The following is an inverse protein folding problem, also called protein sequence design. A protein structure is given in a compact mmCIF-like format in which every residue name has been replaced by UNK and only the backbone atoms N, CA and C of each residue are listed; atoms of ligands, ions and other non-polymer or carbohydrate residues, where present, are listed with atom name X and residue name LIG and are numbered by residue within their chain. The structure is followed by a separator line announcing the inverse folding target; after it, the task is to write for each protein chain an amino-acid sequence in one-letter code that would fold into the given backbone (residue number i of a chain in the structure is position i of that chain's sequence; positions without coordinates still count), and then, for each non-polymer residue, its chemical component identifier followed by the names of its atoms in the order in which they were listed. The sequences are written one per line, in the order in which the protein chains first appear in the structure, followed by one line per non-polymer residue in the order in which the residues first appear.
data_IF_527829415507
#
_entry.id   IF_527829415507
#
_cell.length_a   1.000
_cell.length_b   1.000
_cell.length_c   1.000
_cell.angle_alpha   90.00
_cell.angle_beta   90.00
_cell.angle_gamma   90.00
#
_symmetry.space_group_name_H-M   'P 1'
#
loop_
_entity.id
_entity.type
_entity.pdbx_description
1 polymer ?
#
# COMPACT_ATOMS: atom_id res chain seq x y z
N UNK A 1 -26.93 -30.12 -49.75
CA UNK A 1 -25.79 -31.31 -49.93
C UNK A 1 -24.63 -30.55 -49.06
N UNK A 2 -24.07 -31.39 -48.09
CA UNK A 2 -24.68 -32.95 -47.79
C UNK A 2 -23.34 -33.00 -46.30
N UNK A 3 -24.26 -32.96 -44.86
CA UNK A 3 -24.22 -34.20 -44.28
C UNK A 3 -22.38 -34.57 -44.00
N UNK A 4 -22.09 -34.92 -42.77
CA UNK A 4 -22.45 -35.66 -41.53
C UNK A 4 -21.08 -36.08 -40.71
N UNK A 5 -20.82 -35.82 -39.54
CA UNK A 5 -21.76 -37.24 -38.32
C UNK A 5 -21.27 -36.66 -37.18
N UNK A 6 -22.10 -36.77 -36.25
CA UNK A 6 -21.62 -36.38 -34.66
C UNK A 6 -21.43 -38.12 -34.22
N UNK A 7 -20.57 -37.79 -33.00
CA UNK A 7 -20.47 -38.65 -31.93
C UNK A 7 -20.47 -38.14 -30.89
N UNK A 8 -21.67 -38.27 -29.73
CA UNK A 8 -21.80 -38.05 -28.42
C UNK A 8 -21.50 -39.81 -27.37
N UNK A 9 -20.72 -39.14 -26.83
CA UNK A 9 -20.33 -39.78 -25.53
C UNK A 9 -20.13 -39.00 -24.07
N UNK A 10 -20.40 -39.86 -23.28
CA UNK A 10 -21.32 -39.07 -21.71
C UNK A 10 -19.96 -38.81 -20.97
N UNK A 11 -20.25 -38.23 -19.54
CA UNK A 11 -19.14 -37.96 -18.53
C UNK A 11 -19.47 -39.45 -17.91
N UNK A 12 -17.82 -40.20 -17.81
CA UNK A 12 -18.06 -41.73 -17.05
C UNK A 12 -16.88 -41.17 -16.01
N UNK A 13 -18.03 -41.01 -14.29
CA UNK A 13 -17.58 -41.70 -13.31
C UNK A 13 -16.28 -42.34 -13.35
N UNK A 14 -15.90 -41.98 -11.32
CA UNK A 14 -15.31 -42.28 -10.42
C UNK A 14 -13.71 -42.56 -10.63
N UNK A 15 -12.98 -42.51 -10.08
CA UNK A 15 -12.08 -43.39 -8.87
C UNK A 15 -11.57 -42.13 -7.77
N UNK A 16 -11.61 -42.65 -6.81
CA UNK A 16 -11.20 -42.41 -5.30
C UNK A 16 -9.82 -43.32 -5.11
N UNK A 17 -8.52 -42.38 -4.93
CA UNK A 17 -7.27 -43.07 -4.97
C UNK A 17 -6.82 -42.69 -3.91
N UNK A 18 -7.56 -43.15 -2.58
CA UNK A 18 -6.93 -42.33 -1.42
C UNK A 18 -5.09 -43.01 -1.31
N UNK A 19 -4.20 -42.47 -0.90
CA UNK A 19 -2.64 -42.21 -1.34
C UNK A 19 -2.03 -41.66 0.14
N UNK A 20 -2.76 -42.15 2.05
CA UNK A 20 -1.90 -41.83 2.50
C UNK A 20 -0.80 -42.14 2.39
N UNK A 21 0.16 -41.50 1.92
CA UNK A 21 1.90 -41.52 1.94
C UNK A 21 2.10 -40.93 3.17
N UNK A 22 2.06 -41.30 4.54
CA UNK A 22 2.73 -40.45 5.42
C UNK A 22 4.04 -41.15 5.70
N UNK A 23 5.00 -40.42 4.96
CA UNK A 23 6.74 -40.26 5.19
C UNK A 23 7.27 -39.39 6.19
N UNK A 24 7.47 -39.68 7.50
CA UNK A 24 7.65 -38.39 8.14
C UNK A 24 9.74 -38.13 7.80
N UNK A 25 9.86 -37.41 7.01
CA UNK A 25 10.60 -36.68 7.34
C UNK A 25 11.66 -36.38 8.21
N UNK A 26 13.14 -37.03 8.69
CA UNK A 26 13.80 -36.45 9.59
C UNK A 26 14.60 -35.24 10.38
N UNK A 27 14.42 -34.19 9.50
CA UNK A 27 14.54 -32.91 9.68
C UNK A 27 13.75 -31.95 10.05
N UNK A 28 12.38 -32.45 10.72
CA UNK A 28 11.16 -31.49 11.22
C UNK A 28 11.25 -31.32 12.47
N UNK A 29 12.20 -31.68 13.33
CA UNK A 29 12.20 -31.46 15.18
C UNK A 29 13.45 -30.64 15.82
N UNK A 30 14.57 -30.25 14.45
CA UNK A 30 15.09 -29.17 14.87
C UNK A 30 14.35 -28.03 14.29
N UNK A 31 13.64 -27.99 13.64
CA UNK A 31 13.01 -26.38 13.13
C UNK A 31 11.79 -25.98 13.91
N UNK A 32 11.33 -27.24 14.79
CA UNK A 32 9.81 -26.66 15.87
C UNK A 32 10.84 -26.40 17.19
N UNK A 33 11.66 -26.80 17.78
CA UNK A 33 12.40 -26.49 18.57
C UNK A 33 12.69 -24.94 18.85
N UNK A 34 13.43 -24.26 17.86
CA UNK A 34 13.61 -22.72 17.30
C UNK A 34 11.98 -21.74 17.24
N UNK A 35 10.96 -22.60 16.40
CA UNK A 35 10.13 -22.01 16.99
C UNK A 35 9.36 -21.80 18.14
N UNK A 36 9.50 -22.78 18.86
CA UNK A 36 8.97 -22.86 20.48
C UNK A 36 9.83 -22.10 21.34
N UNK A 37 11.00 -22.11 21.47
CA UNK A 37 12.06 -21.01 22.19
C UNK A 37 11.68 -19.94 22.15
N UNK A 38 10.65 -19.31 21.01
CA UNK A 38 9.98 -17.84 20.86
C UNK A 38 8.85 -17.82 21.64
N UNK A 39 8.26 -18.71 22.08
CA UNK A 39 6.66 -18.89 22.78
C UNK A 39 6.58 -19.05 24.23
N UNK A 40 7.40 -19.50 24.78
CA UNK A 40 7.04 -19.11 26.66
C UNK A 40 8.09 -18.88 27.16
N UNK A 41 8.65 -17.49 26.78
CA UNK A 41 9.43 -16.45 27.82
C UNK A 41 8.21 -15.68 27.82
N UNK A 42 7.43 -15.72 28.96
CA UNK A 42 7.09 -14.75 29.47
C UNK A 42 7.52 -13.91 30.08
N UNK A 43 7.86 -12.39 29.40
CA UNK A 43 8.66 -11.74 29.99
C UNK A 43 7.72 -10.55 30.94
N UNK A 44 9.18 -10.92 32.02
CA UNK A 44 9.02 -10.49 33.79
C UNK A 44 8.61 -9.51 34.02
N UNK A 45 8.24 -8.92 32.93
CA UNK A 45 7.80 -7.22 32.97
C UNK A 45 6.27 -7.16 32.49
N UNK A 46 5.80 -7.75 31.90
CA UNK A 46 3.95 -7.25 31.71
C UNK A 46 3.03 -6.79 33.46
N UNK A 47 3.07 -5.84 33.59
CA UNK A 47 1.93 -5.23 34.27
C UNK A 47 1.20 -6.42 34.87
N UNK A 48 0.66 -6.48 35.99
CA UNK A 48 -0.61 -7.44 35.95
C UNK A 48 -1.48 -6.98 35.02
N UNK A 49 -2.77 -8.03 34.50
CA UNK A 49 -3.67 -8.14 33.36
C UNK A 49 -4.60 -7.11 33.65
N UNK A 50 -5.05 -6.58 35.02
CA UNK A 50 -5.79 -5.39 35.36
C UNK A 50 -5.57 -4.08 35.07
N UNK A 51 -3.95 -4.34 35.36
CA UNK A 51 -3.46 -2.86 34.90
C UNK A 51 -3.24 -2.32 33.80
N UNK A 52 -3.27 -3.75 32.98
CA UNK A 52 -3.18 -3.29 31.57
C UNK A 52 -4.55 -3.10 30.92
N UNK A 53 -5.20 -3.94 31.08
CA UNK A 53 -6.84 -3.49 31.07
C UNK A 53 -7.42 -1.87 31.62
N UNK A 54 -6.52 -0.97 32.42
CA UNK A 54 -6.98 -0.09 32.66
C UNK A 54 -5.97 1.08 32.11
N UNK A 55 -4.75 0.48 31.65
CA UNK A 55 -4.39 1.53 29.98
C UNK A 55 -5.02 1.60 29.08
N UNK A 56 -5.48 0.49 28.90
CA UNK A 56 -6.05 -0.02 27.56
C UNK A 56 -7.05 1.15 27.49
N UNK A 57 -7.50 0.86 28.53
CA UNK A 57 -9.02 1.74 28.51
C UNK A 57 -9.30 3.14 28.77
N UNK A 58 -8.07 3.41 29.82
CA UNK A 58 -7.53 5.30 29.47
C UNK A 58 -6.98 5.33 27.75
N UNK A 59 -6.07 4.75 27.39
CA UNK A 59 -5.72 5.36 26.08
C UNK A 59 -6.75 5.08 24.81
N UNK A 60 -7.92 4.55 25.07
CA UNK A 60 -9.22 4.17 24.29
C UNK A 60 -10.03 5.59 24.51
N UNK A 61 -10.03 5.84 25.99
CA UNK A 61 -11.01 7.42 26.19
C UNK A 61 -10.46 8.54 25.52
N UNK A 62 -8.66 8.59 25.82
CA UNK A 62 -8.02 9.52 24.87
C UNK A 62 -7.67 9.44 23.12
N UNK A 63 -8.33 8.85 23.03
CA UNK A 63 -8.19 8.23 21.70
C UNK A 63 -8.55 9.36 20.32
N UNK A 64 -7.76 9.92 19.50
CA UNK A 64 -8.00 10.95 19.05
C UNK A 64 -9.12 9.97 17.80
N UNK A 65 -10.20 11.27 16.98
CA UNK A 65 -10.79 10.76 16.21
C UNK A 65 -10.35 10.30 14.53
N UNK A 66 -10.90 9.49 13.87
CA UNK A 66 -10.11 8.92 12.72
C UNK A 66 -10.56 10.36 11.85
N UNK A 67 -10.87 11.34 11.67
CA UNK A 67 -11.00 12.79 10.84
C UNK A 67 -9.79 13.50 11.38
N UNK A 68 -9.51 13.55 12.11
CA UNK A 68 -7.87 14.22 12.80
C UNK A 68 -7.10 13.42 12.41
N UNK A 69 -6.92 12.45 12.64
CA UNK A 69 -5.90 11.32 12.18
C UNK A 69 -5.85 11.58 10.48
N UNK A 70 -6.82 11.82 9.75
CA UNK A 70 -6.60 12.28 8.22
C UNK A 70 -6.19 13.43 8.05
N UNK A 71 -6.61 14.38 8.75
CA UNK A 71 -6.03 15.69 8.80
C UNK A 71 -4.45 16.35 8.87
N UNK A 72 -4.17 15.16 9.99
CA UNK A 72 -2.95 15.29 10.19
C UNK A 72 -2.21 14.10 9.01
N UNK A 73 -2.66 13.59 8.34
CA UNK A 73 -1.98 12.70 7.22
C UNK A 73 -1.22 11.81 8.08
N UNK A 74 -2.13 11.34 8.65
CA UNK A 74 -1.66 9.95 9.76
C UNK A 74 -2.34 8.59 8.90
N UNK A 75 -3.37 8.49 8.78
CA UNK A 75 -3.99 7.78 7.95
C UNK A 75 -4.86 8.30 6.69
N UNK A 76 -5.14 7.12 5.71
CA UNK A 76 -5.77 7.32 4.68
C UNK A 76 -6.85 8.16 4.47
N UNK A 77 -7.44 8.63 3.56
CA UNK A 77 -8.56 9.33 3.41
C UNK A 77 -9.99 8.30 3.28
N UNK A 78 -10.94 9.01 3.90
CA UNK A 78 -12.29 8.63 4.08
C UNK A 78 -12.80 8.03 2.97
N UNK A 79 -12.86 8.99 1.97
CA UNK A 79 -13.59 8.87 0.27
C UNK A 79 -12.91 7.45 -0.49
N UNK A 80 -11.97 7.22 -0.67
CA UNK A 80 -10.83 6.16 -0.57
C UNK A 80 -10.81 5.09 -0.17
N UNK A 81 -10.78 3.71 -0.49
CA UNK A 81 -10.49 2.51 -0.43
C UNK A 81 -8.65 2.51 0.36
N UNK A 82 -8.79 2.23 1.78
CA UNK A 82 -7.31 2.42 2.28
C UNK A 82 -6.25 1.43 1.17
N UNK A 83 -6.60 0.40 0.83
CA UNK A 83 -5.67 -0.85 -0.19
C UNK A 83 -5.11 0.32 -1.03
N UNK A 84 -6.11 1.07 -1.69
CA UNK A 84 -5.47 1.52 -2.89
C UNK A 84 -4.70 3.01 -2.66
N UNK A 85 -4.06 3.27 -1.18
CA UNK A 85 -4.47 4.42 -0.53
C UNK A 85 -2.71 4.70 -1.75
N UNK A 86 -1.72 4.27 -1.92
CA UNK A 86 -0.44 4.12 -2.05
C UNK A 86 -0.03 4.52 -3.54
N UNK A 87 -0.67 3.56 -4.82
CA UNK A 87 -1.10 3.46 -6.31
C UNK A 87 -1.41 4.81 -6.73
N UNK A 88 -2.88 5.63 -5.88
CA UNK A 88 -3.13 6.29 -6.03
C UNK A 88 -2.15 7.55 -6.14
N UNK A 89 -1.57 7.67 -4.92
CA UNK A 89 -0.23 8.77 -4.15
C UNK A 89 0.86 8.87 -5.52
N UNK A 90 1.40 7.70 -5.68
CA UNK A 90 2.11 7.36 -6.55
C UNK A 90 1.68 7.78 -7.92
N UNK A 91 0.49 7.73 -8.39
CA UNK A 91 0.44 8.22 -9.44
C UNK A 91 -0.22 9.55 -10.11
N UNK A 92 -0.49 10.14 -8.74
CA UNK A 92 -0.70 11.69 -8.50
C UNK A 92 0.77 12.28 -9.00
N UNK A 93 1.60 12.09 -8.06
CA UNK A 93 3.09 12.21 -8.14
C UNK A 93 3.78 12.16 -9.26
N UNK A 94 3.71 11.33 -10.31
CA UNK A 94 3.45 10.81 -11.36
C UNK A 94 3.45 11.50 -12.41
N UNK A 95 1.52 11.66 -12.46
CA UNK A 95 1.02 12.78 -12.83
C UNK A 95 1.66 14.33 -12.74
N UNK A 96 1.98 15.14 -11.43
CA UNK A 96 2.78 16.37 -10.86
C UNK A 96 3.72 16.30 -11.64
N UNK A 97 4.51 15.49 -11.52
CA UNK A 97 6.28 15.52 -12.37
C UNK A 97 6.24 15.75 -13.30
N UNK A 98 5.38 15.03 -14.12
CA UNK A 98 5.31 14.78 -15.76
C UNK A 98 4.77 16.39 -16.39
N UNK A 99 3.66 16.47 -15.45
CA UNK A 99 3.19 18.39 -15.93
C UNK A 99 3.99 19.17 -15.74
N UNK A 100 4.47 19.34 -14.18
CA UNK A 100 5.68 20.13 -14.07
C UNK A 100 7.04 20.61 -14.86
N UNK A 101 7.25 19.12 -15.21
CA UNK A 101 8.81 18.59 -16.04
C UNK A 101 8.28 19.18 -17.56
N UNK A 102 7.13 19.76 -17.82
CA UNK A 102 6.88 20.15 -18.99
C UNK A 102 6.62 21.51 -19.01
N UNK A 103 6.27 22.17 -18.22
CA UNK A 103 5.90 23.64 -17.46
C UNK A 103 7.11 24.50 -17.40
N UNK A 104 8.07 23.47 -16.72
CA UNK A 104 9.63 24.29 -16.53
C UNK A 104 10.17 24.10 -18.07
N UNK A 105 9.67 23.32 -18.71
CA UNK A 105 10.54 23.19 -20.39
C UNK A 105 10.11 24.37 -20.99
N UNK A 106 8.85 24.91 -21.35
CA UNK A 106 8.17 25.72 -21.79
C UNK A 106 8.02 26.81 -21.13
N UNK A 107 8.87 26.94 -20.03
CA UNK A 107 9.05 28.21 -19.41
C UNK A 107 9.18 29.72 -20.27
N UNK A 108 8.65 30.62 -20.38
CA UNK A 108 8.52 31.86 -21.11
C UNK A 108 9.84 32.59 -20.24
N UNK A 109 10.49 32.72 -21.65
CA UNK A 109 11.60 34.09 -21.25
C UNK A 109 11.30 35.35 -20.78
N UNK A 110 12.26 35.84 -20.22
CA UNK A 110 11.77 37.50 -19.58
C UNK A 110 11.04 38.35 -20.31
N UNK A 111 11.95 38.39 -21.73
CA UNK A 111 11.42 39.53 -22.54
C UNK A 111 9.76 39.43 -23.22
N UNK A 112 9.37 37.86 -23.33
CA UNK A 112 8.24 37.14 -23.66
C UNK A 112 7.19 37.61 -23.11
N UNK A 113 7.54 37.74 -21.34
CA UNK A 113 6.89 38.29 -20.16
C UNK A 113 6.71 39.66 -20.02
N UNK A 114 7.55 40.46 -20.46
CA UNK A 114 7.76 41.82 -20.76
C UNK A 114 6.86 42.89 -21.58
N UNK A 115 6.74 41.49 -23.37
CA UNK A 115 6.27 41.73 -24.36
C UNK A 115 4.85 41.91 -24.24
N UNK A 116 4.21 40.66 -23.27
CA UNK A 116 2.78 40.62 -22.52
C UNK A 116 2.38 41.28 -21.44
N UNK A 117 3.13 42.44 -20.97
CA UNK A 117 2.73 43.45 -20.05
C UNK A 117 2.98 43.12 -18.67
N UNK A 118 3.36 41.85 -18.80
CA UNK A 118 2.99 40.91 -17.20
C UNK A 118 4.26 41.56 -16.47
N UNK A 119 5.51 41.54 -16.95
CA UNK A 119 6.64 42.24 -15.80
C UNK A 119 7.48 43.81 -16.78
N UNK A 120 7.52 44.38 -15.74
CA UNK A 120 8.02 46.10 -16.34
C UNK A 120 9.59 45.55 -16.82
N UNK A 121 9.74 46.01 -17.81
CA UNK A 121 10.94 46.09 -18.76
C UNK A 121 12.04 47.22 -18.37
N UNK A 122 12.44 47.01 -16.99
CA UNK A 122 13.63 47.12 -16.76
C UNK A 122 14.67 46.70 -17.24
N UNK A 123 15.29 47.11 -18.42
CA UNK A 123 17.19 46.23 -19.00
C UNK A 123 18.28 47.56 -17.74
N UNK A 124 18.09 47.59 -16.38
CA UNK A 124 19.38 48.78 -15.97
C UNK A 124 20.41 47.86 -15.81
N UNK A 125 21.01 47.57 -16.87
CA UNK A 125 22.21 46.91 -17.01
C UNK A 125 23.19 48.43 -16.91
N UNK A 126 23.79 48.82 -16.02
CA UNK A 126 24.20 49.73 -15.37
C UNK A 126 25.93 49.25 -15.95
N UNK A 127 25.96 49.64 -17.00
CA UNK A 127 27.32 49.53 -17.51
C UNK A 127 28.18 50.37 -16.91
N UNK A 128 29.09 50.02 -15.65
CA UNK A 128 29.88 50.92 -14.91
C UNK A 128 31.61 50.23 -15.42
#
# INVERSE_FOLDING_TARGET
QEAKRGEELSPGSMVSAVGNGSVPSPQSEAVTSELQELSLQSVPSLLPLKERKNVLQLKLQQRRTREELVSQGIMPPLKSPAAFHEQRKSLERARTEDYLKRKIRSRPERSELVRMHILEGECHIILF
#
